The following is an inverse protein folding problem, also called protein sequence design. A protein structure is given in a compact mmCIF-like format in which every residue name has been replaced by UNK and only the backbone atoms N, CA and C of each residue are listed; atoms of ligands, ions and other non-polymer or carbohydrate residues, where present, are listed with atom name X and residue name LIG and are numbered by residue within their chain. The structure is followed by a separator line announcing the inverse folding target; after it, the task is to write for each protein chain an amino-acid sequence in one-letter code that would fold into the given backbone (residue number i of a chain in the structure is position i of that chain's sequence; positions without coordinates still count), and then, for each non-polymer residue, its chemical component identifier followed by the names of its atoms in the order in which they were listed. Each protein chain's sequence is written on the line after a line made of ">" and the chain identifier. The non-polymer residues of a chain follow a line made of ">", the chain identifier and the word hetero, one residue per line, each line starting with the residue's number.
data_IF_192223382423
#
_entry.id   IF_192223382423
#
_cell.length_a   1.000
_cell.length_b   1.000
_cell.length_c   1.000
_cell.angle_alpha   90.00
_cell.angle_beta   90.00
_cell.angle_gamma   90.00
#
_symmetry.space_group_name_H-M   'P 1'
#
loop_
_entity.id
_entity.type
_entity.pdbx_description
1 polymer ?
#
# COMPACT_ATOMS: atom_id res chain seq x y z
N UNK A 1 30.67 -10.00 -41.66
CA UNK A 1 29.71 -10.57 -41.71
C UNK A 1 29.35 -10.85 -39.83
N UNK A 2 29.34 -10.13 -39.13
CA UNK A 2 28.12 -9.16 -38.77
C UNK A 2 26.98 -9.87 -37.41
N UNK A 3 27.74 -9.36 -36.23
CA UNK A 3 27.30 -10.07 -34.71
C UNK A 3 25.69 -9.59 -34.76
N UNK A 4 24.40 -9.88 -35.69
CA UNK A 4 23.41 -9.29 -35.67
C UNK A 4 22.69 -10.73 -35.03
N UNK A 5 22.69 -12.05 -35.56
CA UNK A 5 22.68 -12.92 -34.86
C UNK A 5 22.41 -13.21 -33.26
N UNK A 6 22.90 -12.69 -32.40
CA UNK A 6 23.01 -12.65 -31.24
C UNK A 6 22.17 -11.54 -30.38
N UNK A 7 21.78 -10.92 -30.90
CA UNK A 7 20.52 -9.62 -30.62
C UNK A 7 19.08 -10.48 -30.53
N UNK A 8 19.04 -11.47 -31.30
CA UNK A 8 17.38 -11.89 -31.36
C UNK A 8 17.18 -12.55 -30.59
N UNK A 9 17.86 -13.48 -29.99
CA UNK A 9 17.70 -14.61 -28.91
C UNK A 9 17.70 -14.09 -27.50
N UNK A 10 17.65 -12.87 -27.19
CA UNK A 10 17.20 -12.05 -26.04
C UNK A 10 15.87 -11.28 -25.80
N UNK A 11 15.27 -11.63 -27.23
CA UNK A 11 13.91 -11.09 -27.25
C UNK A 11 12.69 -11.93 -26.76
N UNK A 12 12.62 -11.98 -25.46
CA UNK A 12 11.04 -12.90 -25.06
C UNK A 12 10.81 -14.19 -25.61
N UNK A 13 11.87 -15.10 -25.56
CA UNK A 13 11.37 -16.71 -25.32
C UNK A 13 11.28 -17.45 -23.61
N UNK A 14 10.23 -16.82 -23.15
CA UNK A 14 9.97 -17.91 -21.80
C UNK A 14 8.25 -17.22 -20.93
N UNK A 15 7.08 -17.85 -21.85
CA UNK A 15 6.26 -17.80 -20.67
C UNK A 15 4.53 -17.85 -22.20
N UNK A 16 4.32 -18.86 -22.35
CA UNK A 16 2.91 -18.86 -22.96
C UNK A 16 1.63 -19.02 -21.89
N UNK A 17 0.51 -18.56 -22.37
CA UNK A 17 -0.28 -19.03 -22.49
C UNK A 17 -1.16 -19.44 -21.49
N UNK A 18 -2.34 -19.14 -20.28
CA UNK A 18 -3.63 -19.38 -20.10
C UNK A 18 -3.92 -19.03 -18.28
N UNK A 19 -4.96 -18.27 -18.24
CA UNK A 19 -6.18 -18.23 -17.45
C UNK A 19 -7.24 -16.98 -17.74
N UNK A 20 -7.89 -17.49 -18.23
CA UNK A 20 -9.30 -17.13 -18.25
C UNK A 20 -9.78 -17.17 -16.95
N UNK A 21 -11.33 -16.75 -16.27
CA UNK A 21 -11.74 -16.67 -15.29
C UNK A 21 -11.05 -17.33 -14.25
N UNK A 22 -10.80 -16.83 -12.60
CA UNK A 22 -11.44 -16.91 -11.65
C UNK A 22 -10.81 -16.94 -10.26
N UNK A 23 -10.58 -15.14 -10.05
CA UNK A 23 -10.34 -15.22 -8.20
C UNK A 23 -11.29 -13.96 -8.25
N UNK A 24 -12.64 -14.65 -8.08
CA UNK A 24 -13.42 -14.13 -7.03
C UNK A 24 -13.44 -12.18 -6.13
N UNK A 25 -14.41 -11.84 -6.87
CA UNK A 25 -14.85 -9.95 -6.27
C UNK A 25 -13.72 -9.62 -5.29
N UNK A 26 -13.64 -8.48 -6.11
CA UNK A 26 -14.60 -7.52 -5.36
C UNK A 26 -15.09 -6.64 -6.40
N UNK A 27 -16.25 -5.89 -6.57
CA UNK A 27 -17.00 -5.05 -7.09
C UNK A 27 -15.87 -3.57 -7.29
N UNK A 28 -15.60 -3.15 -8.32
CA UNK A 28 -15.69 -1.94 -7.88
C UNK A 28 -17.08 -1.01 -8.08
N UNK A 29 -17.99 -0.76 -6.82
CA UNK A 29 -18.33 0.61 -6.95
C UNK A 29 -17.51 1.78 -6.24
N UNK A 30 -17.08 2.11 -7.60
CA UNK A 30 -16.40 3.58 -7.73
C UNK A 30 -17.49 4.62 -7.73
N UNK A 31 -17.48 4.85 -6.22
CA UNK A 31 -18.80 6.00 -5.66
C UNK A 31 -18.45 6.75 -4.80
N UNK A 32 -16.78 7.22 -4.92
CA UNK A 32 -16.44 8.27 -4.26
C UNK A 32 -15.34 9.07 -5.56
N UNK A 33 -14.98 10.38 -4.82
CA UNK A 33 -14.01 11.68 -5.77
C UNK A 33 -12.47 10.95 -6.36
N UNK A 34 -12.07 9.78 -7.37
CA UNK A 34 -11.05 10.34 -7.43
C UNK A 34 -10.89 8.84 -8.77
N UNK A 35 -9.89 9.03 -9.70
CA UNK A 35 -9.48 8.22 -10.01
C UNK A 35 -8.96 7.09 -9.54
N UNK A 36 -9.59 5.61 -9.28
CA UNK A 36 -8.59 4.28 -8.29
C UNK A 36 -7.90 3.43 -9.11
N UNK A 37 -6.85 3.42 -9.37
CA UNK A 37 -6.12 1.94 -10.19
C UNK A 37 -5.31 1.17 -9.36
N UNK A 38 -6.01 -0.17 -10.14
CA UNK A 38 -5.79 -1.08 -8.61
C UNK A 38 -6.24 -1.32 -7.69
N UNK A 39 -7.23 -0.55 -7.01
CA UNK A 39 -7.42 -0.55 -5.73
C UNK A 39 -9.13 -1.22 -5.51
N UNK A 40 -9.08 -1.81 -4.48
CA UNK A 40 -10.08 -2.43 -4.15
C UNK A 40 -11.05 -2.53 -2.54
N UNK A 41 -12.54 -2.42 -2.42
CA UNK A 41 -12.81 -2.23 -1.81
C UNK A 41 -13.73 -0.87 -2.49
N UNK A 42 -14.14 0.01 -1.08
CA UNK A 42 -15.06 1.52 -1.55
C UNK A 42 -14.12 2.76 -1.12
N UNK A 43 -14.13 3.90 -1.64
CA UNK A 43 -13.75 5.04 -1.47
C UNK A 43 -12.34 5.42 -1.47
N UNK A 44 -11.62 4.48 -1.74
CA UNK A 44 -10.39 4.83 -2.02
C UNK A 44 -9.76 5.93 -2.90
N UNK A 45 -8.95 6.39 -3.20
CA UNK A 45 -7.94 7.57 -4.25
C UNK A 45 -6.59 7.05 -3.99
N UNK A 46 -6.54 7.26 -5.11
CA UNK A 46 -4.92 6.51 -5.88
C UNK A 46 -4.40 5.65 -6.12
N UNK A 47 -3.78 4.61 -5.91
CA UNK A 47 -3.14 3.59 -6.26
C UNK A 47 -3.24 2.12 -5.65
N UNK A 48 -3.31 1.46 -5.87
CA UNK A 48 -3.24 -0.22 -5.03
C UNK A 48 -3.43 -0.17 -3.35
N UNK A 49 -4.91 0.38 -3.55
CA UNK A 49 -5.77 0.52 -1.82
C UNK A 49 -6.45 -0.30 -1.84
N UNK A 50 -6.26 -0.99 -0.52
CA UNK A 50 -7.13 -2.33 -0.39
C UNK A 50 -8.14 -1.67 1.34
N UNK A 51 -9.19 -2.26 0.99
CA UNK A 51 -10.48 -1.23 2.25
C UNK A 51 -10.97 -0.54 2.00
N UNK A 52 -11.04 0.29 2.90
CA UNK A 52 -12.29 1.79 3.02
C UNK A 52 -11.13 2.64 2.73
N UNK A 53 -11.76 3.90 2.18
CA UNK A 53 -11.18 4.81 2.55
C UNK A 53 -10.23 5.62 2.52
N UNK A 54 -9.16 4.86 1.92
CA UNK A 54 -7.80 4.91 1.61
C UNK A 54 -7.19 6.21 0.33
N UNK A 55 -6.52 7.00 1.10
CA UNK A 55 -5.70 8.22 0.14
C UNK A 55 -4.49 7.87 -0.12
N UNK A 56 -3.46 8.08 -1.68
CA UNK A 56 -2.26 7.76 -1.38
C UNK A 56 -2.18 6.38 -2.11
N UNK A 57 -0.87 5.46 -1.99
CA UNK A 57 -0.52 4.60 -2.27
C UNK A 57 -0.25 3.24 -1.65
N UNK A 58 -0.78 2.31 -2.20
CA UNK A 58 -0.60 0.68 -1.47
C UNK A 58 -1.28 0.79 -0.06
N UNK A 59 -2.02 1.44 0.84
CA UNK A 59 -2.64 1.27 1.92
C UNK A 59 -3.04 0.16 2.04
N UNK A 60 -3.15 -0.74 3.22
CA UNK A 60 -4.05 -1.79 3.74
C UNK A 60 -4.86 -1.48 4.62
N UNK A 61 -6.12 -1.59 4.74
CA UNK A 61 -7.08 -1.42 5.82
C UNK A 61 -8.19 -0.17 5.39
N UNK A 62 -8.31 0.61 6.76
CA UNK A 62 -9.32 2.06 6.61
C UNK A 62 -8.39 3.13 6.99
N UNK A 63 -8.87 4.00 6.46
CA UNK A 63 -8.91 5.74 6.49
C UNK A 63 -7.32 5.97 6.90
N UNK A 64 -6.62 5.20 5.65
CA UNK A 64 -5.20 5.46 5.80
C UNK A 64 -4.72 6.94 4.85
N UNK A 65 -4.03 7.70 4.88
CA UNK A 65 -3.46 8.52 4.45
C UNK A 65 -2.09 8.34 3.76
N UNK A 66 -1.54 8.91 2.34
CA UNK A 66 0.27 7.89 2.13
C UNK A 66 0.54 7.08 1.62
N UNK A 67 1.44 6.90 2.09
CA UNK A 67 2.36 5.40 1.24
C UNK A 67 2.64 4.09 2.05
N UNK A 68 1.92 3.52 1.19
CA UNK A 68 1.97 1.88 2.43
C UNK A 68 1.48 1.82 3.92
N UNK A 69 0.82 1.94 4.20
CA UNK A 69 0.11 2.03 5.69
C UNK A 69 -0.92 0.65 5.62
N UNK A 70 -0.78 0.05 6.56
CA UNK A 70 -1.19 -1.12 7.63
C UNK A 70 -2.46 -0.75 8.31
N UNK A 71 -3.79 -0.84 8.38
CA UNK A 71 -4.33 -0.63 9.72
C UNK A 71 -5.42 0.56 9.43
N UNK A 72 -5.36 1.02 10.36
CA UNK A 72 -6.83 2.20 10.40
C UNK A 72 -6.12 3.14 11.08
N UNK A 73 -6.17 4.73 10.52
CA UNK A 73 -6.41 6.00 10.75
C UNK A 73 -5.34 5.97 10.59
N UNK A 74 -3.80 5.60 9.63
CA UNK A 74 -2.30 6.02 9.60
C UNK A 74 -2.02 6.97 8.85
N UNK A 75 -1.40 7.98 9.04
CA UNK A 75 -0.84 8.84 8.25
C UNK A 75 0.58 8.97 7.88
N UNK A 76 0.88 9.08 6.75
CA UNK A 76 2.41 9.32 6.38
C UNK A 76 3.05 8.04 5.43
N UNK A 77 3.76 7.66 5.78
CA UNK A 77 4.53 6.45 5.30
C UNK A 77 4.85 5.17 5.80
N UNK A 78 4.09 4.17 5.95
CA UNK A 78 4.91 2.59 6.01
C UNK A 78 4.71 2.48 7.65
N UNK A 79 3.46 3.38 7.92
CA UNK A 79 3.14 2.77 9.59
C UNK A 79 2.14 1.68 9.45
N UNK A 80 1.98 0.98 10.74
CA UNK A 80 1.13 -0.41 10.69
C UNK A 80 0.24 -0.39 12.70
N UNK A 81 -0.86 -0.59 12.31
CA UNK A 81 -1.44 -0.95 13.44
C UNK A 81 -2.74 0.84 13.40
N UNK A 82 -3.23 1.04 14.42
CA UNK A 82 -4.05 2.32 14.70
C UNK A 82 -3.48 3.48 14.83
N UNK A 83 -4.09 4.55 14.73
CA UNK A 83 -3.94 6.01 14.59
C UNK A 83 -2.36 6.16 14.68
N UNK A 84 -1.08 6.18 13.70
CA UNK A 84 0.17 6.21 13.56
C UNK A 84 0.09 7.62 12.41
N UNK A 85 1.13 8.41 12.76
CA UNK A 85 1.40 9.08 12.33
C UNK A 85 2.52 9.69 11.92
N UNK A 86 3.31 9.65 10.69
CA UNK A 86 4.52 9.94 10.25
C UNK A 86 5.15 8.95 9.70
N UNK A 87 6.62 8.42 10.00
CA UNK A 87 7.64 7.38 9.43
C UNK A 87 7.49 6.10 10.02
N UNK A 88 7.35 4.86 9.44
CA UNK A 88 7.51 3.60 9.89
C UNK A 88 7.13 3.27 11.49
N UNK A 89 5.76 3.89 11.89
CA UNK A 89 5.58 3.88 12.91
C UNK A 89 4.71 2.20 13.25
N UNK A 90 4.81 1.22 14.00
CA UNK A 90 4.23 0.69 14.31
C UNK A 90 3.42 0.19 16.02
N UNK A 91 2.21 0.51 16.07
CA UNK A 91 1.47 0.09 17.07
C UNK A 91 0.36 1.05 17.07
N UNK A 92 -0.13 1.86 18.28
CA UNK A 92 -1.04 2.68 18.60
C UNK A 92 -0.87 3.58 18.51
N UNK A 93 -1.44 4.89 18.44
CA UNK A 93 -1.37 6.62 18.17
C UNK A 93 0.09 6.63 18.77
N UNK A 94 1.12 6.26 17.39
CA UNK A 94 2.42 6.99 17.97
C UNK A 94 2.68 7.85 16.95
N UNK A 95 3.35 8.78 16.73
CA UNK A 95 3.94 10.19 16.06
C UNK A 95 5.05 10.48 15.96
N UNK A 96 5.88 10.19 14.86
CA UNK A 96 7.04 10.63 14.48
C UNK A 96 8.10 9.70 13.65
N UNK A 97 9.26 9.01 13.79
CA UNK A 97 10.04 8.42 12.95
C UNK A 97 10.07 6.84 13.84
N UNK A 98 10.02 5.71 13.50
CA UNK A 98 10.02 4.73 13.55
C UNK A 98 9.84 4.03 15.22
N UNK A 99 8.86 4.51 15.66
CA UNK A 99 8.27 4.33 17.09
C UNK A 99 7.01 3.01 16.93
N UNK A 100 7.65 2.35 18.22
CA UNK A 100 7.01 0.96 18.17
C UNK A 100 6.47 1.10 19.10
N UNK A 101 4.97 0.57 19.14
CA UNK A 101 4.32 0.33 20.98
C UNK A 101 2.90 1.38 21.02
N UNK A 102 2.83 1.80 22.23
CA UNK A 102 1.76 2.74 22.36
C UNK A 102 1.78 4.27 22.75
N UNK A 103 1.20 5.38 22.03
CA UNK A 103 1.26 6.81 22.59
C UNK A 103 2.38 7.08 22.46
N UNK A 104 4.09 6.52 21.36
CA UNK A 104 5.13 7.54 21.80
C UNK A 104 5.13 8.41 20.66
N UNK A 105 6.26 9.15 20.84
CA UNK A 105 6.28 10.38 20.17
C UNK A 105 7.77 10.13 20.04
N UNK A 106 8.54 11.17 19.13
CA UNK A 106 9.79 11.35 18.62
C UNK A 106 10.31 10.55 17.52
N UNK A 107 11.43 10.04 17.58
CA UNK A 107 12.27 9.21 16.85
C UNK A 107 12.89 7.79 17.30
N UNK A 108 12.26 6.49 16.76
CA UNK A 108 13.11 5.45 17.52
C UNK A 108 12.41 5.26 19.31
N UNK A 109 11.28 5.33 19.76
CA UNK A 109 10.58 5.51 20.83
C UNK A 109 10.04 3.74 20.84
N UNK A 110 10.20 3.34 21.69
CA UNK A 110 9.59 2.03 21.94
C UNK A 110 8.95 1.68 23.71
N UNK A 111 8.06 0.95 23.37
CA UNK A 111 7.15 0.93 25.00
C UNK A 111 5.91 1.78 24.83
N UNK A 112 5.07 2.28 25.71
CA UNK A 112 4.19 2.89 26.43
C UNK A 112 4.79 4.48 27.13
N UNK A 113 3.96 5.34 26.20
CA UNK A 113 3.92 6.99 26.54
C UNK A 113 5.42 7.19 26.34
N UNK A 114 6.08 7.21 25.76
CA UNK A 114 7.64 7.49 25.49
C UNK A 114 7.46 9.43 24.88
#
# INVERSE_FOLDING_TARGET
>A
MSTTLRRVTAALGAAGLLAVCGATAASAHDMGPGPSVGSSGFGNSGVGNAGALNDGVGNAGALNDGIGNAGVLNDGVGNAGIANWGLGNAGIANTGIGSHGIGNSGIGSSGIGN
#
